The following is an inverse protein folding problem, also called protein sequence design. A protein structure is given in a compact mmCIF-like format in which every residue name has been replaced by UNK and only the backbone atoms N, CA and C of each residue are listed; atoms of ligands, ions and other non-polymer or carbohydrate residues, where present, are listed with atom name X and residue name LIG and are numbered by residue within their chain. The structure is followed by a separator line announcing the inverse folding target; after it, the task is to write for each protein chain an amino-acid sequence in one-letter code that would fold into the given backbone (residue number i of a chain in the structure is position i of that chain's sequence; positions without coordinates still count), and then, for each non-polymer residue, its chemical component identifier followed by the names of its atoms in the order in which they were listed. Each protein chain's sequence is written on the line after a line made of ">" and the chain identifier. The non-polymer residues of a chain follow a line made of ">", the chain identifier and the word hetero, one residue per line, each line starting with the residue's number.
data_IF_407243237038
#
_entry.id   IF_407243237038
#
_cell.length_a   1.000
_cell.length_b   1.000
_cell.length_c   1.000
_cell.angle_alpha   90.00
_cell.angle_beta   90.00
_cell.angle_gamma   90.00
#
_symmetry.space_group_name_H-M   'P 1'
#
loop_
_entity.id
_entity.type
_entity.pdbx_description
1 polymer ?
#
# COMPACT_ATOMS: atom_id res chain seq x y z
N UNK A 1 13.82 8.27 -7.24
CA UNK A 1 15.24 7.56 -6.70
C UNK A 1 15.36 7.95 -4.93
N UNK A 2 14.59 9.00 -4.39
CA UNK A 2 14.38 9.16 -2.53
C UNK A 2 13.51 7.80 -1.93
N UNK A 3 12.42 7.80 -2.88
CA UNK A 3 11.34 6.66 -1.92
C UNK A 3 12.30 5.03 -2.09
N UNK A 4 13.06 4.93 -3.77
CA UNK A 4 13.66 3.78 -3.96
C UNK A 4 15.12 3.26 -2.98
N UNK A 5 15.75 4.49 -2.24
CA UNK A 5 16.65 4.76 -1.15
C UNK A 5 16.22 4.26 0.24
N UNK A 6 14.93 4.85 0.49
CA UNK A 6 14.03 4.28 1.67
C UNK A 6 13.83 2.81 1.84
N UNK A 7 13.55 2.46 0.75
CA UNK A 7 12.67 1.19 0.12
C UNK A 7 14.23 0.44 0.31
N UNK A 8 15.18 0.21 -0.14
CA UNK A 8 16.21 -0.27 -0.26
C UNK A 8 17.16 -0.63 1.01
N UNK A 9 16.68 0.30 2.17
CA UNK A 9 17.43 -0.14 3.27
C UNK A 9 16.72 -1.08 4.21
N UNK A 10 15.31 -1.34 3.78
CA UNK A 10 14.79 -2.94 4.41
C UNK A 10 14.84 -4.00 2.89
N UNK A 11 14.81 -3.72 1.75
CA UNK A 11 14.97 -5.23 0.98
C UNK A 11 16.70 -5.41 1.06
N UNK A 12 17.71 -4.36 1.50
CA UNK A 12 19.38 -4.89 1.58
C UNK A 12 19.09 -6.44 1.95
N UNK A 13 18.65 -6.82 3.35
CA UNK A 13 18.92 -7.79 3.93
C UNK A 13 18.28 -8.96 3.11
N UNK A 14 18.14 -9.29 2.02
CA UNK A 14 17.53 -10.14 1.40
C UNK A 14 16.55 -10.92 1.89
N UNK A 15 15.82 -10.72 3.01
CA UNK A 15 14.63 -11.34 3.62
C UNK A 15 13.51 -12.06 2.86
N UNK A 16 12.76 -11.25 1.52
CA UNK A 16 12.27 -11.52 0.63
C UNK A 16 12.44 -12.17 -0.80
N UNK A 17 13.74 -12.56 -1.06
CA UNK A 17 14.15 -13.24 -1.99
C UNK A 17 13.31 -13.84 -3.31
N UNK A 18 12.48 -14.68 -2.16
CA UNK A 18 11.98 -15.72 -3.55
C UNK A 18 10.56 -14.65 -4.03
N UNK A 19 10.43 -13.69 -3.96
CA UNK A 19 9.76 -12.90 -4.05
C UNK A 19 9.88 -11.78 -5.29
N UNK A 20 11.43 -11.85 -5.10
CA UNK A 20 12.55 -10.38 -6.07
C UNK A 20 12.44 -11.06 -7.32
N UNK A 21 12.72 -10.22 -8.45
CA UNK A 21 13.15 -11.14 -9.59
C UNK A 21 14.87 -10.97 -9.67
N UNK A 22 15.38 -11.47 -10.35
CA UNK A 22 16.92 -11.93 -10.25
C UNK A 22 17.76 -10.38 -10.79
N UNK A 23 17.07 -9.89 -11.36
CA UNK A 23 17.90 -8.50 -11.26
C UNK A 23 17.70 -7.93 -10.27
N UNK A 24 16.64 -7.46 -9.54
CA UNK A 24 16.60 -7.10 -8.23
C UNK A 24 17.47 -7.05 -6.95
N UNK A 25 17.62 -8.86 -6.88
CA UNK A 25 19.19 -9.28 -6.35
C UNK A 25 19.82 -9.19 -6.69
N UNK A 26 20.21 -8.94 -7.90
CA UNK A 26 21.86 -8.82 -8.31
C UNK A 26 21.72 -7.53 -8.03
N UNK A 27 21.38 -6.64 -8.09
CA UNK A 27 21.52 -5.03 -7.73
C UNK A 27 21.74 -4.57 -6.46
N UNK A 28 20.55 -5.86 -5.65
CA UNK A 28 20.83 -5.78 -4.11
C UNK A 28 22.25 -6.17 -3.43
N UNK A 29 22.93 -7.10 -4.19
CA UNK A 29 23.97 -7.60 -4.03
C UNK A 29 25.63 -6.75 -4.23
N UNK A 30 25.14 -6.39 -5.67
CA UNK A 30 26.13 -5.15 -6.16
C UNK A 30 26.32 -3.82 -5.12
N UNK A 31 24.94 -3.71 -5.16
CA UNK A 31 25.19 -2.15 -3.82
C UNK A 31 26.09 -2.75 -2.50
N UNK A 32 25.09 -3.69 -1.92
CA UNK A 32 26.07 -4.60 -0.54
C UNK A 32 27.00 -4.71 -0.39
N UNK A 33 27.73 -4.77 -1.88
CA UNK A 33 29.20 -5.13 -2.13
C UNK A 33 29.69 -4.04 -1.74
N UNK A 34 29.14 -2.82 -2.15
CA UNK A 34 29.90 -1.57 -2.30
C UNK A 34 29.98 -0.83 -0.57
N UNK A 35 29.07 -1.34 0.39
CA UNK A 35 28.40 -0.67 1.54
C UNK A 35 29.86 -1.02 2.77
N UNK A 36 30.14 -0.55 3.60
CA UNK A 36 31.22 -1.13 4.93
C UNK A 36 30.50 -2.72 4.79
N UNK A 37 31.24 -3.79 6.00
CA UNK A 37 31.02 -4.60 6.89
C UNK A 37 29.73 -4.39 7.92
N UNK A 38 30.34 -3.60 8.54
CA UNK A 38 29.09 -3.17 9.64
C UNK A 38 28.71 -1.63 9.21
N UNK A 39 27.84 -1.66 8.41
CA UNK A 39 26.41 -1.16 7.69
C UNK A 39 25.30 -1.35 8.61
N UNK A 40 25.03 -0.28 9.29
CA UNK A 40 23.98 -0.80 10.11
C UNK A 40 22.86 -1.35 9.32
N UNK A 41 21.84 -2.19 9.42
CA UNK A 41 20.90 -2.69 8.99
C UNK A 41 19.74 -2.27 9.94
N UNK A 42 19.76 -1.17 11.25
CA UNK A 42 18.47 -1.21 11.83
C UNK A 42 17.40 0.37 10.81
N UNK A 43 16.16 -0.27 10.66
CA UNK A 43 15.53 0.76 9.98
C UNK A 43 13.99 0.60 10.38
N UNK A 44 13.37 1.60 9.82
CA UNK A 44 12.19 1.61 10.28
C UNK A 44 11.38 1.41 9.09
N UNK A 45 9.69 0.81 9.54
CA UNK A 45 9.16 0.20 7.94
C UNK A 45 9.17 0.80 7.00
N UNK A 46 9.44 0.39 5.93
CA UNK A 46 9.67 0.98 4.50
C UNK A 46 8.34 1.52 4.21
N UNK A 47 7.15 1.15 4.22
CA UNK A 47 5.97 1.71 3.65
C UNK A 47 6.01 3.13 4.87
N UNK A 48 5.82 2.89 6.06
CA UNK A 48 5.91 4.20 7.27
C UNK A 48 6.19 5.16 6.70
N UNK A 49 8.07 5.14 6.65
CA UNK A 49 9.35 6.39 6.19
C UNK A 49 8.71 6.38 4.78
N UNK A 50 8.22 5.92 4.11
CA UNK A 50 7.88 6.65 2.36
C UNK A 50 6.31 7.14 2.97
N UNK A 51 5.75 7.29 3.74
CA UNK A 51 4.48 7.82 4.33
C UNK A 51 4.73 9.22 4.12
N UNK A 52 5.64 9.27 5.18
CA UNK A 52 6.18 10.69 6.30
C UNK A 52 6.97 10.83 5.25
N UNK A 53 8.01 10.65 4.11
CA UNK A 53 8.42 11.48 3.28
C UNK A 53 7.66 12.05 2.04
N UNK A 54 6.72 11.53 1.92
CA UNK A 54 5.91 11.72 1.32
C UNK A 54 4.85 12.68 1.74
N UNK A 55 4.49 12.74 2.56
CA UNK A 55 3.61 13.86 3.54
C UNK A 55 4.54 15.02 3.88
N UNK A 56 6.02 14.91 3.94
CA UNK A 56 6.63 15.97 4.10
C UNK A 56 7.19 17.16 2.86
N UNK A 57 7.28 15.98 1.35
CA UNK A 57 7.85 16.78 0.50
C UNK A 57 6.00 17.38 -0.20
N UNK A 58 5.26 16.44 -0.02
CA UNK A 58 4.32 16.74 -0.77
C UNK A 58 4.74 16.12 -2.37
N UNK A 59 4.04 17.23 -3.29
CA UNK A 59 4.09 17.02 -4.47
C UNK A 59 5.02 16.81 -5.27
N UNK A 60 6.77 16.93 -4.48
CA UNK A 60 7.87 17.53 -5.20
C UNK A 60 8.89 16.08 -4.72
N UNK A 61 8.21 14.66 -4.78
CA UNK A 61 8.97 13.56 -4.62
C UNK A 61 10.09 13.08 -5.37
N UNK A 62 9.81 13.49 -7.21
CA UNK A 62 10.52 13.53 -8.22
C UNK A 62 11.74 14.30 -8.32
N UNK A 63 12.01 15.34 -7.68
CA UNK A 63 13.01 16.05 -7.47
C UNK A 63 14.17 15.88 -6.56
N UNK A 64 13.90 15.11 -5.25
CA UNK A 64 14.32 14.82 -3.94
C UNK A 64 15.56 13.96 -4.19
N UNK A 65 16.60 14.65 -4.12
CA UNK A 65 18.17 13.84 -4.10
C UNK A 65 18.86 13.50 -2.62
N UNK A 66 19.85 12.61 -2.62
CA UNK A 66 20.42 12.33 -1.25
C UNK A 66 20.35 13.33 -0.39
N UNK A 67 21.02 14.49 -0.86
CA UNK A 67 21.41 16.00 -0.53
C UNK A 67 20.29 16.98 0.49
N UNK A 68 19.31 15.98 -0.10
CA UNK A 68 17.54 16.87 0.22
C UNK A 68 17.22 16.20 1.84
N UNK A 69 17.22 14.89 1.13
CA UNK A 69 17.22 13.80 2.56
C UNK A 69 18.10 13.67 3.70
N UNK A 70 19.91 13.80 3.53
CA UNK A 70 20.79 14.14 4.56
C UNK A 70 20.47 15.48 5.49
N UNK A 71 19.64 16.69 4.10
CA UNK A 71 19.75 17.75 5.09
C UNK A 71 18.14 18.05 5.83
N UNK A 72 17.45 17.11 5.39
CA UNK A 72 15.95 17.28 6.22
C UNK A 72 15.83 16.34 7.44
N UNK A 73 16.63 15.27 7.86
CA UNK A 73 16.78 14.27 8.79
C UNK A 73 17.39 14.74 9.85
N UNK A 74 18.85 15.62 9.16
CA UNK A 74 19.33 16.50 10.34
C UNK A 74 18.48 17.54 10.77
N UNK A 75 17.10 17.67 10.71
CA UNK A 75 15.95 18.17 11.11
C UNK A 75 14.74 17.62 11.88
N UNK A 76 14.64 15.86 12.32
CA UNK A 76 13.37 15.51 12.38
C UNK A 76 12.65 16.44 13.05
N UNK A 77 12.41 16.90 13.92
CA UNK A 77 11.28 18.01 14.24
C UNK A 77 10.57 18.82 13.25
N UNK A 78 11.27 19.35 12.44
CA UNK A 78 10.78 20.26 11.49
C UNK A 78 9.81 19.15 10.72
N UNK A 79 10.16 17.99 10.35
CA UNK A 79 9.60 16.67 9.71
C UNK A 79 8.38 16.78 10.54
N UNK A 80 8.66 16.31 11.84
CA UNK A 80 7.34 15.68 12.68
C UNK A 80 6.20 17.02 12.26
N UNK A 81 6.77 18.69 12.75
CA UNK A 81 6.20 19.32 12.77
C UNK A 81 5.25 19.31 11.54
N UNK A 82 6.18 19.38 10.43
CA UNK A 82 5.09 19.43 9.03
C UNK A 82 4.14 18.21 8.68
N UNK A 83 4.58 17.05 9.16
CA UNK A 83 3.49 16.17 8.95
C UNK A 83 2.53 15.76 10.21
N UNK A 84 2.92 16.20 10.98
CA UNK A 84 1.44 16.10 11.94
C UNK A 84 0.35 17.26 11.48
N UNK A 85 0.96 18.34 10.88
CA UNK A 85 0.10 19.12 10.65
C UNK A 85 -0.91 19.26 9.28
N UNK A 86 -0.42 18.39 8.52
CA UNK A 86 -0.91 17.62 7.41
C UNK A 86 -1.37 16.53 7.27
N UNK A 87 -1.41 15.95 8.72
CA UNK A 87 -2.20 14.53 9.02
C UNK A 87 -3.31 15.21 10.00
N UNK A 88 -3.54 16.04 10.11
CA UNK A 88 -4.11 16.75 11.34
C UNK A 88 -5.99 15.86 11.02
N UNK A 89 -5.95 15.29 11.83
CA UNK A 89 -7.63 14.40 11.74
C UNK A 89 -7.61 13.59 10.61
N UNK A 90 -6.83 12.81 10.00
CA UNK A 90 -6.90 11.88 9.35
C UNK A 90 -6.35 10.61 10.01
N UNK A 91 -7.31 9.58 9.18
CA UNK A 91 -6.92 7.96 10.05
C UNK A 91 -5.38 7.90 10.54
N UNK A 92 -4.18 8.24 9.38
CA UNK A 92 -3.52 7.69 9.10
C UNK A 92 -2.39 8.29 10.32
N UNK A 93 -3.15 9.35 10.58
CA UNK A 93 -2.46 10.09 11.97
C UNK A 93 -2.09 9.48 13.05
N UNK A 94 -2.66 8.35 13.34
CA UNK A 94 -2.65 7.37 14.44
C UNK A 94 -1.14 6.69 14.48
N UNK A 95 -1.21 6.21 13.33
CA UNK A 95 -0.34 5.44 12.85
C UNK A 95 1.07 6.04 12.09
N UNK A 96 0.99 7.24 12.02
CA UNK A 96 2.37 7.90 11.72
C UNK A 96 2.71 8.44 13.24
N UNK A 97 1.85 9.09 13.84
CA UNK A 97 2.92 9.87 15.40
C UNK A 97 3.96 8.62 15.82
N UNK A 98 3.68 7.80 16.49
CA UNK A 98 4.32 6.70 16.73
C UNK A 98 5.95 6.66 16.18
N UNK A 99 5.66 6.67 14.75
CA UNK A 99 7.13 6.99 13.83
C UNK A 99 7.59 7.71 13.80
N UNK A 100 6.91 9.10 13.75
CA UNK A 100 7.46 10.15 13.74
C UNK A 100 8.22 10.74 15.18
N UNK A 101 7.66 10.04 16.15
CA UNK A 101 8.96 10.15 17.95
C UNK A 101 9.85 9.25 17.38
N UNK A 102 9.84 7.96 17.26
CA UNK A 102 10.79 7.18 16.73
C UNK A 102 12.20 7.99 15.99
N UNK A 103 11.39 8.44 15.36
CA UNK A 103 12.37 9.75 13.99
C UNK A 103 13.27 10.22 14.68
N UNK A 104 12.52 11.23 15.99
CA UNK A 104 13.15 11.88 16.83
C UNK A 104 14.07 11.87 17.74
N UNK A 105 13.89 10.51 18.28
CA UNK A 105 14.34 9.50 19.12
C UNK A 105 15.67 9.03 18.33
N UNK A 106 16.20 9.15 17.52
CA UNK A 106 17.52 8.66 16.73
C UNK A 106 17.14 8.01 15.84
N UNK A 107 16.46 7.98 15.07
CA UNK A 107 16.60 7.39 13.42
C UNK A 107 17.11 8.36 12.56
N UNK A 108 16.70 9.53 12.70
CA UNK A 108 17.00 10.24 12.04
C UNK A 108 18.49 10.47 11.70
N UNK A 109 19.41 10.52 12.54
CA UNK A 109 20.37 10.23 12.88
C UNK A 109 21.53 9.45 12.15
N UNK A 110 20.48 8.14 12.76
CA UNK A 110 20.78 6.84 12.06
C UNK A 110 20.76 7.30 10.03
N UNK A 111 19.63 7.49 10.01
CA UNK A 111 19.31 7.60 8.53
C UNK A 111 20.28 8.95 7.63
N UNK A 112 20.60 9.34 8.74
CA UNK A 112 22.14 10.67 7.97
C UNK A 112 23.00 10.01 7.75
N UNK A 113 23.96 9.55 9.09
CA UNK A 113 24.73 8.67 8.71
C UNK A 113 24.73 7.09 7.59
N UNK A 114 23.86 6.72 7.29
CA UNK A 114 23.49 5.95 6.50
C UNK A 114 23.72 6.24 4.99
N UNK A 115 22.64 7.37 4.44
CA UNK A 115 22.82 8.15 3.82
C UNK A 115 23.99 8.66 3.26
N UNK A 116 24.37 9.34 3.90
CA UNK A 116 26.02 9.66 3.37
C UNK A 116 27.00 8.37 3.42
N UNK A 117 26.87 7.54 4.09
CA UNK A 117 27.68 6.46 3.41
C UNK A 117 26.94 6.04 1.72
N UNK A 118 25.79 6.04 1.96
CA UNK A 118 25.60 5.48 0.21
C UNK A 118 25.78 6.30 -0.63
N UNK A 119 25.90 7.65 -0.23
CA UNK A 119 26.11 8.90 -1.06
C UNK A 119 27.71 8.63 -1.31
N UNK A 120 28.58 8.14 -0.67
CA UNK A 120 29.91 7.86 -0.22
C UNK A 120 30.51 6.65 -1.33
N UNK A 121 29.75 5.86 -1.49
CA UNK A 121 29.80 4.50 -2.20
C UNK A 121 29.38 5.00 -3.84
N UNK A 122 28.92 6.09 -4.00
CA UNK A 122 28.43 6.12 -5.67
C UNK A 122 26.89 5.56 -5.45
N UNK A 123 25.92 5.46 -5.20
CA UNK A 123 24.74 4.74 -5.09
C UNK A 123 23.73 5.73 -6.04
N UNK A 124 24.21 7.13 -6.11
CA UNK A 124 23.32 7.71 -7.09
C UNK A 124 23.72 7.48 -8.53
N UNK A 125 25.32 7.72 -8.86
CA UNK A 125 25.85 6.37 -9.96
C UNK A 125 25.46 5.19 -10.32
N UNK A 126 24.67 4.86 -9.44
CA UNK A 126 24.82 2.88 -9.42
C UNK A 126 23.47 2.74 -9.90
N UNK A 127 22.17 4.35 -9.24
CA UNK A 127 21.07 4.13 -9.17
C UNK A 127 20.77 4.40 -10.78
N UNK A 128 21.49 5.57 -11.22
CA UNK A 128 21.34 6.35 -12.38
C UNK A 128 21.96 5.14 -13.66
N UNK A 129 22.71 4.47 -13.40
CA UNK A 129 23.30 3.56 -15.03
C UNK A 129 22.64 2.47 -15.11
N UNK A 130 22.34 1.87 -13.65
CA UNK A 130 21.85 0.13 -13.75
C UNK A 130 20.64 0.64 -12.93
N UNK A 131 19.91 0.90 -12.34
CA UNK A 131 18.18 1.04 -11.73
C UNK A 131 17.51 1.88 -12.66
N UNK A 132 17.61 2.85 -12.76
CA UNK A 132 16.35 3.80 -13.30
C UNK A 132 16.26 3.67 -14.77
N UNK A 133 17.18 2.62 -15.67
CA UNK A 133 16.53 2.07 -16.89
C UNK A 133 15.21 0.98 -16.41
N UNK A 134 15.59 0.21 -15.43
CA UNK A 134 14.32 -0.65 -15.23
C UNK A 134 13.24 -0.03 -14.96
N UNK A 135 13.82 1.12 -13.72
CA UNK A 135 12.36 1.57 -13.10
C UNK A 135 11.55 2.74 -14.50
N UNK A 136 12.46 3.04 -15.69
CA UNK A 136 11.70 3.60 -16.48
C UNK A 136 10.78 2.60 -17.86
N UNK A 137 11.47 1.64 -17.97
CA UNK A 137 10.82 0.46 -18.96
C UNK A 137 9.40 0.12 -18.10
N UNK A 138 9.57 -0.26 -16.89
CA UNK A 138 8.36 -0.24 -15.87
C UNK A 138 6.98 0.60 -15.79
N UNK A 139 8.05 1.95 -16.10
CA UNK A 139 6.74 3.19 -16.49
C UNK A 139 6.43 3.38 -17.31
N UNK A 140 7.07 2.99 -18.69
CA UNK A 140 6.26 3.11 -20.18
C UNK A 140 5.22 2.04 -19.98
N UNK A 141 5.87 0.67 -19.16
CA UNK A 141 4.55 -0.15 -19.20
C UNK A 141 3.31 -0.15 -18.78
N UNK A 142 3.71 0.63 -17.15
CA UNK A 142 2.46 1.36 -16.46
C UNK A 142 1.59 1.84 -17.07
N UNK A 143 2.14 3.12 -17.81
CA UNK A 143 1.24 4.04 -18.28
C UNK A 143 0.67 3.22 -20.09
N UNK A 144 1.40 2.15 -20.51
CA UNK A 144 0.30 1.74 -21.59
C UNK A 144 -0.84 1.09 -21.19
N UNK A 145 -0.33 0.28 -19.94
CA UNK A 145 -1.60 -0.74 -19.54
C UNK A 145 -2.75 0.05 -18.80
N UNK A 146 -2.27 1.34 -18.35
CA UNK A 146 -3.25 2.46 -17.54
C UNK A 146 -4.00 3.22 -19.04
N UNK A 147 -3.52 3.71 -19.76
CA UNK A 147 -3.69 3.47 -20.94
C UNK A 147 -5.10 3.02 -21.79
N UNK A 148 -5.73 1.37 -21.35
CA UNK A 148 -6.79 0.66 -21.54
C UNK A 148 -7.55 1.29 -20.37
N UNK A 149 -7.31 1.04 -19.19
CA UNK A 149 -8.25 1.84 -18.11
C UNK A 149 -8.98 2.86 -18.57
N UNK A 150 -10.41 2.87 -18.15
CA UNK A 150 -11.60 4.20 -18.18
C UNK A 150 -10.69 4.19 -16.89
N UNK A 151 -10.03 5.26 -16.31
CA UNK A 151 -9.50 5.85 -15.24
C UNK A 151 -10.35 7.27 -15.08
N UNK A 152 -11.24 8.12 -15.73
CA UNK A 152 -12.87 8.76 -15.50
C UNK A 152 -13.26 8.01 -14.66
N UNK A 153 -13.93 7.34 -15.58
CA UNK A 153 -14.95 5.91 -14.58
C UNK A 153 -14.70 5.19 -13.65
N UNK A 154 -13.11 4.33 -13.25
CA UNK A 154 -12.72 4.43 -11.95
C UNK A 154 -12.49 5.48 -11.19
N UNK A 155 -12.02 6.50 -11.08
CA UNK A 155 -12.33 7.44 -10.25
C UNK A 155 -13.76 7.98 -10.02
N UNK A 156 -14.24 7.97 -10.73
CA UNK A 156 -15.76 8.80 -10.27
C UNK A 156 -16.41 7.08 -9.51
N UNK A 157 -16.30 6.46 -9.79
CA UNK A 157 -16.84 5.12 -9.28
C UNK A 157 -16.01 5.02 -7.57
N UNK A 158 -15.30 5.27 -7.18
CA UNK A 158 -14.31 5.25 -6.07
C UNK A 158 -14.86 6.65 -5.42
N UNK A 159 -14.76 7.73 -6.16
CA UNK A 159 -15.65 9.10 -5.09
C UNK A 159 -17.14 8.53 -4.60
N UNK A 160 -17.55 8.10 -5.57
CA UNK A 160 -19.20 7.36 -5.22
C UNK A 160 -19.15 6.45 -4.18
N UNK A 161 -17.95 5.36 -4.27
CA UNK A 161 -17.57 4.45 -3.24
C UNK A 161 -17.53 5.27 -1.28
N UNK A 162 -16.24 6.03 -1.73
CA UNK A 162 -15.89 6.79 -0.88
C UNK A 162 -16.75 7.77 -0.38
N UNK A 163 -17.97 8.42 -1.17
CA UNK A 163 -18.52 9.77 -0.80
C UNK A 163 -17.54 10.69 -1.05
N UNK A 164 -16.80 11.15 -0.98
CA UNK A 164 -15.92 12.29 -1.41
C UNK A 164 -15.92 12.87 -2.86
N UNK A 165 -15.46 13.98 -3.22
CA UNK A 165 -15.14 14.55 -3.78
C UNK A 165 -14.70 13.85 -5.14
N UNK A 166 -14.24 13.98 -6.46
CA UNK A 166 -13.62 13.32 -7.21
C UNK A 166 -12.47 13.19 -7.39
N UNK A 167 -11.33 12.54 -7.49
CA UNK A 167 -9.77 12.89 -7.43
C UNK A 167 -9.93 13.21 -9.25
N UNK A 168 -9.19 14.23 -9.16
CA UNK A 168 -8.84 14.73 -10.48
C UNK A 168 -7.75 13.93 -11.35
N UNK A 169 -6.14 14.02 -10.28
CA UNK A 169 -5.51 13.13 -10.44
C UNK A 169 -4.88 11.97 -9.47
N UNK A 170 -4.10 10.94 -9.63
CA UNK A 170 -3.25 10.73 -8.61
C UNK A 170 -1.86 10.15 -9.31
N UNK A 171 -0.94 10.59 -8.55
CA UNK A 171 0.47 10.26 -8.79
C UNK A 171 0.46 8.53 -8.46
N UNK A 172 1.42 7.62 -9.93
CA UNK A 172 1.86 6.83 -9.22
C UNK A 172 3.53 6.38 -9.38
N UNK A 173 4.07 6.03 -8.13
CA UNK A 173 5.57 6.29 -8.11
C UNK A 173 5.87 4.80 -8.47
N UNK A 174 6.85 4.26 -9.32
CA UNK A 174 7.36 2.86 -9.82
C UNK A 174 9.01 2.60 -8.78
N UNK A 175 9.09 1.62 -7.49
CA UNK A 175 9.82 1.59 -7.31
C UNK A 175 10.66 0.37 -7.43
N UNK A 176 12.14 0.47 -7.88
CA UNK A 176 13.26 -0.90 -8.01
C UNK A 176 12.71 -1.60 -6.49
N UNK A 177 12.48 -1.22 -5.25
CA UNK A 177 13.28 -1.66 -4.19
C UNK A 177 11.83 -1.94 -3.52
N UNK A 178 10.36 -1.04 -3.24
CA UNK A 178 9.59 -1.84 -2.44
C UNK A 178 9.09 -3.27 -2.65
N UNK A 179 9.80 -3.89 -3.24
CA UNK A 179 8.89 -5.22 -3.32
C UNK A 179 8.57 -5.95 -1.86
N UNK A 180 7.37 -7.28 -1.10
CA UNK A 180 6.68 -7.35 -2.48
C UNK A 180 5.27 -6.16 -2.81
N UNK A 181 5.50 -4.75 -1.66
CA UNK A 181 4.40 -3.88 -1.63
C UNK A 181 4.45 -2.86 -2.16
N UNK A 182 3.18 -2.67 -2.45
CA UNK A 182 2.48 -1.63 -2.81
C UNK A 182 1.96 -0.93 -1.73
N UNK A 183 2.18 0.42 -2.13
CA UNK A 183 1.35 1.00 -0.81
C UNK A 183 1.04 2.64 -1.23
N UNK A 184 -0.07 3.27 -0.29
CA UNK A 184 -0.54 4.87 -0.52
C UNK A 184 0.45 5.37 0.25
N UNK A 185 0.85 6.73 -0.38
CA UNK A 185 1.59 8.05 -0.37
C UNK A 185 0.59 8.80 -0.26
N UNK A 186 1.00 9.84 0.09
CA UNK A 186 0.26 11.41 0.85
C UNK A 186 0.07 11.73 -0.55
N UNK A 187 -1.54 12.00 0.00
CA UNK A 187 -2.48 12.99 -1.14
C UNK A 187 -3.23 12.34 -1.98
N UNK A 188 -3.28 10.94 -2.01
CA UNK A 188 -4.06 9.56 -2.52
C UNK A 188 -3.12 9.28 -3.95
N UNK A 189 -2.00 9.85 -3.37
CA UNK A 189 -0.74 9.07 -4.79
C UNK A 189 0.05 7.38 -4.07
N UNK A 190 0.43 6.73 -4.48
CA UNK A 190 0.86 5.37 -4.23
C UNK A 190 1.87 4.89 -4.92
N UNK A 191 2.44 3.94 -4.04
CA UNK A 191 3.65 3.49 -4.52
C UNK A 191 3.75 2.17 -5.44
N UNK A 192 4.19 1.49 -6.23
CA UNK A 192 3.82 -0.05 -6.89
C UNK A 192 5.64 -0.41 -6.91
N UNK A 193 6.11 -1.58 -6.75
CA UNK A 193 6.87 -2.59 -7.01
C UNK A 193 6.83 -2.37 -8.32
N UNK A 194 7.96 -2.69 -9.33
CA UNK A 194 8.62 -3.18 -10.63
C UNK A 194 8.24 -5.05 -10.52
N UNK A 195 7.52 -4.94 -11.90
CA UNK A 195 7.00 -6.53 -11.66
C UNK A 195 7.98 -7.70 -11.61
N UNK A 196 8.22 -7.92 -11.36
CA UNK A 196 9.00 -9.50 -10.96
C UNK A 196 8.87 -10.54 -12.21
N UNK A 197 7.69 -10.47 -12.91
CA UNK A 197 7.85 -11.62 -14.09
C UNK A 197 7.84 -11.24 -15.34
N UNK A 198 8.17 -10.12 -15.80
CA UNK A 198 7.94 -9.55 -16.80
C UNK A 198 6.41 -9.90 -17.63
N UNK A 199 5.41 -10.23 -16.94
CA UNK A 199 4.35 -10.75 -17.59
C UNK A 199 3.89 -9.36 -17.16
N UNK A 200 2.39 -9.12 -18.23
CA UNK A 200 1.49 -8.09 -17.67
C UNK A 200 0.80 -8.35 -16.39
N UNK A 201 1.43 -7.55 -15.79
CA UNK A 201 0.54 -6.84 -14.48
C UNK A 201 -0.50 -6.33 -14.30
N UNK A 202 -1.75 -6.81 -14.23
CA UNK A 202 -3.04 -5.95 -14.02
C UNK A 202 -3.24 -5.14 -13.06
N UNK A 203 -3.02 -3.51 -13.63
CA UNK A 203 -2.82 -2.36 -12.85
C UNK A 203 -4.14 -1.91 -12.29
N UNK A 204 -4.99 -2.28 -12.69
CA UNK A 204 -6.41 -1.82 -12.54
C UNK A 204 -6.45 -2.47 -11.21
N UNK A 205 -6.99 -3.80 -10.65
CA UNK A 205 -6.84 -3.92 -9.23
C UNK A 205 -6.28 -3.39 -8.56
N UNK A 206 -4.74 -3.13 -8.46
CA UNK A 206 -3.58 -2.55 -7.83
C UNK A 206 -4.42 -0.87 -7.48
N UNK A 207 -4.61 -0.31 -8.47
CA UNK A 207 -5.21 1.41 -8.60
C UNK A 207 -6.39 1.10 -7.86
N UNK A 208 -7.32 0.47 -8.28
CA UNK A 208 -9.01 0.17 -7.65
C UNK A 208 -8.18 0.19 -5.67
N UNK A 209 -7.51 -1.17 -5.35
CA UNK A 209 -7.47 -1.30 -4.25
C UNK A 209 -6.67 -0.05 -3.30
N UNK A 210 -5.68 0.48 -3.87
CA UNK A 210 -5.04 1.24 -2.91
C UNK A 210 -5.72 3.21 -2.69
N UNK A 211 -6.45 3.17 -4.08
CA UNK A 211 -7.40 4.37 -4.10
C UNK A 211 -8.60 4.03 -2.92
N UNK A 212 -8.88 2.82 -3.22
CA UNK A 212 -10.04 2.36 -1.58
C UNK A 212 -9.69 2.78 -0.25
N UNK A 213 -8.27 2.48 0.31
CA UNK A 213 -8.02 2.92 1.48
C UNK A 213 -8.01 4.47 1.74
N UNK A 214 -8.36 4.26 3.82
CA UNK A 214 -8.41 5.51 3.92
C UNK A 214 -9.91 5.95 4.25
N UNK A 215 -11.10 5.04 3.66
CA UNK A 215 -12.75 5.20 3.78
C UNK A 215 -12.80 4.93 5.26
N UNK A 216 -13.13 4.27 5.79
CA UNK A 216 -13.20 3.25 6.89
C UNK A 216 -13.34 4.09 8.42
N UNK A 217 -14.80 4.24 8.28
CA UNK A 217 -15.22 5.24 9.74
C UNK A 217 -14.89 4.48 10.91
N UNK A 218 -14.75 5.46 12.64
CA UNK A 218 -14.85 4.12 13.66
C UNK A 218 -15.55 3.59 13.81
N UNK A 219 -16.82 3.95 13.44
CA UNK A 219 -17.91 2.84 13.77
C UNK A 219 -18.07 1.85 12.64
N UNK A 220 -17.56 1.86 11.59
CA UNK A 220 -17.24 0.51 10.34
C UNK A 220 -16.27 -0.42 11.28
N UNK A 221 -15.44 0.42 11.70
CA UNK A 221 -14.22 -0.17 12.07
C UNK A 221 -14.69 -1.21 13.37
N UNK A 222 -15.45 -0.24 14.72
CA UNK A 222 -15.98 -0.90 15.75
C UNK A 222 -17.22 -1.93 15.48
N UNK A 223 -17.91 -1.82 14.45
CA UNK A 223 -18.79 -3.14 14.01
C UNK A 223 -18.20 -4.04 13.47
N UNK A 224 -16.67 -3.96 12.95
CA UNK A 224 -16.05 -5.19 12.03
C UNK A 224 -15.65 -5.53 13.37
N UNK A 225 -14.41 -5.29 14.25
CA UNK A 225 -14.29 -5.82 15.48
C UNK A 225 -14.88 -6.61 16.32
N UNK A 226 -15.99 -6.35 16.47
CA UNK A 226 -17.56 -6.67 16.97
C UNK A 226 -17.82 -8.05 16.28
N UNK A 227 -17.89 -7.97 15.22
CA UNK A 227 -17.79 -9.13 14.37
C UNK A 227 -17.15 -10.67 14.43
N UNK A 228 -15.37 -9.80 14.55
CA UNK A 228 -14.60 -10.72 14.47
C UNK A 228 -14.46 -11.42 15.85
N UNK A 229 -15.18 -10.81 17.09
CA UNK A 229 -14.92 -11.37 18.30
C UNK A 229 -16.08 -12.23 18.53
N UNK A 230 -17.34 -12.36 17.98
CA UNK A 230 -18.11 -13.33 17.92
C UNK A 230 -17.87 -14.42 17.14
N UNK A 231 -17.25 -14.63 16.30
CA UNK A 231 -16.80 -16.13 15.86
C UNK A 231 -14.98 -16.28 15.72
N UNK A 232 -14.87 -17.53 16.11
CA UNK A 232 -13.24 -17.93 16.42
C UNK A 232 -13.09 -18.14 14.84
N UNK A 233 -13.16 -18.53 13.74
CA UNK A 233 -12.65 -18.21 12.66
C UNK A 233 -12.50 -17.31 12.17
N UNK A 234 -13.39 -16.16 12.30
CA UNK A 234 -13.23 -14.61 11.64
C UNK A 234 -11.96 -14.24 12.65
N UNK A 235 -12.08 -14.31 14.06
CA UNK A 235 -10.36 -14.38 15.11
C UNK A 235 -9.98 -14.61 14.57
N UNK A 236 -9.29 -16.01 14.11
CA UNK A 236 -7.78 -16.92 13.04
C UNK A 236 -7.31 -15.93 11.91
N UNK A 237 -8.70 -15.42 11.27
CA UNK A 237 -8.20 -15.05 9.63
C UNK A 237 -7.95 -13.64 9.96
N UNK A 238 -8.45 -12.46 11.15
CA UNK A 238 -8.09 -11.52 10.98
C UNK A 238 -6.94 -11.65 12.00
N UNK A 239 -6.61 -12.31 12.94
CA UNK A 239 -5.01 -12.34 13.43
C UNK A 239 -3.73 -12.89 12.76
N UNK A 240 -4.26 -13.38 11.82
CA UNK A 240 -3.49 -13.88 10.63
C UNK A 240 -2.74 -12.58 9.75
N UNK A 241 -4.04 -11.84 9.01
CA UNK A 241 -3.90 -10.70 8.72
C UNK A 241 -3.33 -9.49 9.17
N UNK A 242 -3.10 -9.69 10.59
CA UNK A 242 -2.26 -8.52 11.00
C UNK A 242 -0.92 -8.92 11.65
N UNK A 243 -0.83 -10.29 11.98
CA UNK A 243 0.84 -10.45 12.40
C UNK A 243 1.25 -11.57 11.27
N UNK A 244 0.57 -11.92 10.43
CA UNK A 244 1.21 -12.78 9.42
C UNK A 244 1.65 -11.70 8.10
N UNK A 245 0.63 -10.72 7.97
CA UNK A 245 0.61 -10.03 6.81
C UNK A 245 0.70 -8.61 6.92
N UNK A 246 0.49 -8.34 8.47
CA UNK A 246 0.58 -6.50 8.85
C UNK A 246 -0.19 -5.67 8.54
N UNK A 247 -1.00 -6.39 7.65
CA UNK A 247 -2.69 -5.69 7.43
C UNK A 247 -3.56 -4.98 8.40
N UNK A 248 -3.89 -3.83 8.02
CA UNK A 248 -5.10 -3.12 8.59
C UNK A 248 -6.44 -3.57 9.02
N UNK A 249 -7.65 -2.95 9.62
CA UNK A 249 -8.62 -3.80 10.05
C UNK A 249 -9.79 -3.31 8.92
N UNK A 250 -9.41 -2.45 7.92
CA UNK A 250 -10.01 -2.23 6.81
C UNK A 250 -9.92 -3.18 5.59
N UNK A 251 -8.84 -3.70 5.83
CA UNK A 251 -8.01 -4.36 4.17
C UNK A 251 -9.04 -5.05 3.89
N UNK A 252 -9.76 -6.00 4.55
CA UNK A 252 -10.94 -6.97 3.92
C UNK A 252 -12.34 -5.99 3.17
N UNK A 253 -12.54 -4.98 3.63
CA UNK A 253 -13.37 -4.00 2.69
C UNK A 253 -12.77 -3.59 1.90
N UNK A 254 -11.63 -3.10 1.90
CA UNK A 254 -11.03 -2.47 0.04
C UNK A 254 -11.22 -3.72 -0.60
N UNK A 255 -10.51 -5.04 -0.15
CA UNK A 255 -10.52 -6.29 -1.09
C UNK A 255 -11.95 -6.31 -1.79
N UNK A 256 -13.20 -6.17 -0.67
CA UNK A 256 -13.96 -6.40 -1.73
C UNK A 256 -14.87 -5.43 -2.46
N UNK A 257 -14.26 -3.73 -2.24
CA UNK A 257 -14.43 -2.95 -2.71
C UNK A 257 -13.97 -3.19 -4.38
N UNK A 258 -12.16 -3.67 -4.25
CA UNK A 258 -11.64 -2.86 -5.06
C UNK A 258 -12.28 -4.53 -6.21
N UNK A 259 -12.30 -6.38 -5.95
CA UNK A 259 -13.30 -7.15 -6.62
C UNK A 259 -14.25 -6.25 -7.11
N UNK A 260 -15.33 -5.64 -6.72
CA UNK A 260 -16.42 -4.81 -6.85
C UNK A 260 -16.26 -4.34 -8.21
N UNK A 261 -15.29 -3.31 -7.95
CA UNK A 261 -14.90 -2.55 -9.07
C UNK A 261 -14.29 -3.26 -10.42
N UNK A 262 -13.43 -3.91 -9.73
CA UNK A 262 -13.26 -5.00 -11.26
C UNK A 262 -14.09 -5.87 -11.57
N UNK A 263 -14.98 -6.05 -11.48
CA UNK A 263 -16.49 -6.49 -12.04
C UNK A 263 -17.29 -5.51 -12.76
N UNK A 264 -17.52 -4.74 -12.34
CA UNK A 264 -18.10 -3.29 -12.80
C UNK A 264 -17.47 -2.55 -14.43
N UNK A 265 -15.92 -3.06 -13.89
CA UNK A 265 -15.29 -2.27 -15.41
C UNK A 265 -15.31 -3.55 -16.66
N UNK A 266 -16.25 -5.07 -16.31
CA UNK A 266 -16.61 -5.75 -17.34
C UNK A 266 -15.17 -6.62 -18.18
N UNK A 267 -13.65 -6.70 -17.45
CA UNK A 267 -12.67 -6.64 -18.12
C UNK A 267 -13.02 -8.16 -16.91
N UNK A 268 -13.15 -8.51 -15.91
CA UNK A 268 -12.81 -9.54 -14.85
C UNK A 268 -14.12 -10.66 -14.89
N UNK A 269 -13.94 -11.79 -14.82
CA UNK A 269 -15.39 -12.90 -14.91
C UNK A 269 -15.70 -13.11 -13.22
N UNK A 270 -16.91 -13.12 -12.66
CA UNK A 270 -17.10 -13.37 -11.50
C UNK A 270 -16.18 -14.26 -10.47
N UNK A 271 -16.17 -15.38 -11.24
CA UNK A 271 -15.95 -17.05 -10.70
C UNK A 271 -14.22 -16.33 -10.51
N UNK A 272 -13.50 -15.93 -11.67
CA UNK A 272 -11.91 -15.14 -11.16
C UNK A 272 -11.56 -14.39 -10.08
N UNK A 273 -12.69 -13.48 -9.50
CA UNK A 273 -12.81 -12.21 -8.66
C UNK A 273 -13.15 -13.07 -7.20
N UNK A 274 -14.25 -14.13 -7.52
CA UNK A 274 -14.26 -15.37 -6.34
C UNK A 274 -13.02 -15.95 -5.70
N UNK A 275 -12.71 -16.41 -7.23
CA UNK A 275 -11.14 -16.94 -6.79
C UNK A 275 -9.53 -16.35 -6.18
N UNK A 276 -9.58 -15.08 -6.47
CA UNK A 276 -9.26 -14.12 -5.98
C UNK A 276 -9.25 -13.79 -5.27
N UNK A 277 -10.50 -13.53 -4.21
CA UNK A 277 -10.57 -13.53 -3.17
C UNK A 277 -10.20 -14.20 -1.87
N UNK A 278 -10.47 -15.54 -2.49
CA UNK A 278 -10.34 -17.03 -1.52
C UNK A 278 -8.85 -16.86 -1.64
N UNK A 279 -8.31 -15.92 -2.98
CA UNK A 279 -6.68 -16.50 -2.56
C UNK A 279 -5.72 -15.44 -1.71
N UNK A 280 -6.05 -14.13 -1.82
CA UNK A 280 -6.21 -13.44 -0.89
C UNK A 280 -5.40 -14.17 0.60
N UNK A 281 -4.49 -13.12 0.94
CA UNK A 281 -3.97 -13.63 2.12
C UNK A 281 -4.11 -14.89 2.75
N UNK A 282 -3.65 -16.02 2.01
CA UNK A 282 -3.92 -17.21 2.08
C UNK A 282 -5.18 -17.97 2.61
N UNK A 283 -6.47 -17.13 1.93
CA UNK A 283 -7.70 -17.99 2.37
C UNK A 283 -8.12 -16.53 3.66
N UNK A 284 -7.47 -15.82 3.96
CA UNK A 284 -7.91 -15.06 5.48
C UNK A 284 -8.82 -13.89 5.32
N UNK A 285 -9.61 -13.67 4.12
CA UNK A 285 -10.23 -12.73 4.24
C UNK A 285 -11.69 -13.47 3.84
N UNK A 286 -12.61 -13.65 4.41
CA UNK A 286 -13.87 -14.51 4.25
C UNK A 286 -14.76 -13.47 4.56
N UNK A 287 -14.88 -12.07 5.04
CA UNK A 287 -15.52 -10.95 5.02
C UNK A 287 -15.69 -10.40 4.07
N UNK A 288 -14.51 -10.49 3.01
CA UNK A 288 -14.48 -9.61 1.71
C UNK A 288 -15.25 -10.17 0.87
N UNK A 289 -15.31 -11.57 1.00
CA UNK A 289 -15.93 -12.69 0.33
C UNK A 289 -17.89 -12.03 0.36
N UNK A 290 -18.06 -12.30 2.01
CA UNK A 290 -19.04 -11.80 1.78
C UNK A 290 -19.99 -10.68 1.31
N UNK A 291 -19.11 -9.48 1.77
CA UNK A 291 -19.42 -8.74 0.71
C UNK A 291 -19.24 -8.47 -0.70
N UNK A 292 -18.23 -8.60 -1.13
CA UNK A 292 -17.98 -8.98 -2.62
C UNK A 292 -19.71 -10.10 -2.99
N UNK A 293 -20.06 -10.65 -2.74
CA UNK A 293 -21.02 -11.27 -3.01
C UNK A 293 -22.48 -10.42 -2.70
N UNK A 294 -22.21 -9.88 -2.14
CA UNK A 294 -23.87 -8.89 -1.63
C UNK A 294 -23.64 -7.45 -2.19
N UNK A 295 -22.37 -6.99 -2.52
CA UNK A 295 -22.24 -6.08 -3.66
C UNK A 295 -22.73 -6.48 -5.44
N UNK A 296 -22.21 -8.00 -5.68
CA UNK A 296 -22.75 -8.47 -6.75
C UNK A 296 -24.25 -8.40 -6.67
N UNK A 297 -24.80 -8.87 -5.89
CA UNK A 297 -26.28 -9.17 -5.89
C UNK A 297 -26.93 -7.69 -5.91
N UNK A 298 -26.73 -6.44 -5.77
CA UNK A 298 -27.07 -5.18 -5.84
C UNK A 298 -26.68 -4.49 -7.13
N UNK A 299 -25.72 -5.16 -7.64
CA UNK A 299 -25.08 -4.78 -9.11
C UNK A 299 -25.10 -2.84 -8.95
N UNK A 300 -24.69 -2.44 -8.15
CA UNK A 300 -24.89 -0.61 -8.03
C UNK A 300 -23.41 -0.18 -7.22
N UNK A 301 -23.27 0.24 -7.24
CA UNK A 301 -22.34 1.09 -6.64
C UNK A 301 -23.03 1.64 -5.19
N UNK A 302 -22.62 1.35 -4.02
CA UNK A 302 -22.99 2.65 -2.80
C UNK A 302 -22.83 3.89 -2.90
N UNK A 303 -23.62 4.65 -2.41
CA UNK A 303 -23.29 6.25 -2.74
C UNK A 303 -22.26 6.52 -1.34
N UNK A 304 -22.41 5.37 -0.34
CA UNK A 304 -21.45 6.30 0.59
C UNK A 304 -21.33 4.16 1.00
N UNK A 305 -19.87 4.13 0.93
CA UNK A 305 -19.67 2.58 1.07
C UNK A 305 -19.52 2.33 3.28
N UNK A 306 -19.53 3.29 3.91
CA UNK A 306 -19.82 3.39 5.23
C UNK A 306 -21.00 3.37 5.95
N UNK A 307 -21.71 4.18 5.24
CA UNK A 307 -22.88 4.13 5.16
C UNK A 307 -23.83 2.52 5.19
N UNK A 308 -23.69 2.18 3.79
CA UNK A 308 -23.72 0.77 3.74
C UNK A 308 -23.28 -0.42 4.42
N UNK A 309 -22.14 -0.76 4.48
CA UNK A 309 -21.80 -1.36 5.49
C UNK A 309 -22.43 -1.86 6.94
N UNK A 310 -22.18 -0.08 7.28
CA UNK A 310 -23.21 -0.32 8.81
C UNK A 310 -24.56 -0.19 8.81
N UNK A 311 -25.58 0.14 7.66
CA UNK A 311 -26.85 0.07 7.77
C UNK A 311 -27.57 -1.71 7.24
N UNK A 312 -26.45 -2.08 6.34
CA UNK A 312 -26.89 -3.35 5.31
C UNK A 312 -25.87 -4.31 5.81
N UNK A 313 -24.77 -4.27 5.48
CA UNK A 313 -24.33 -5.69 5.64
C UNK A 313 -23.45 -5.91 6.99
N UNK A 314 -23.73 -5.10 8.22
CA UNK A 314 -23.41 -5.37 9.75
C UNK A 314 -24.97 -5.85 9.88
N UNK A 315 -26.20 -5.28 9.37
CA UNK A 315 -27.17 -5.45 10.12
C UNK A 315 -28.00 -6.58 9.62
N UNK A 316 -27.29 -7.12 8.17
CA UNK A 316 -28.33 -8.56 7.24
C UNK A 316 -27.42 -9.47 7.80
N UNK A 317 -25.88 -9.02 8.58
CA UNK A 317 -24.90 -9.97 8.70
C UNK A 317 -25.77 -10.93 9.98
N UNK A 318 -25.95 -11.82 10.04
CA UNK A 318 -26.23 -12.87 11.42
C UNK A 318 -25.53 -14.11 10.78
N UNK A 319 -24.43 -14.58 11.68
CA UNK A 319 -23.62 -16.14 11.58
C UNK A 319 -24.90 -17.17 11.53
N UNK A 320 -26.28 -16.98 11.31
CA UNK A 320 -26.78 -17.86 10.17
C UNK A 320 -27.38 -17.63 8.88
N UNK A 321 -26.29 -16.58 8.66
CA UNK A 321 -26.14 -16.50 6.83
C UNK A 321 -26.27 -17.64 6.03
N UNK A 322 -26.33 -18.20 5.39
CA UNK A 322 -25.78 -19.34 4.07
C UNK A 322 -25.08 -18.97 3.76
N UNK A 323 -24.58 -17.88 3.74
CA UNK A 323 -23.54 -17.48 2.99
C UNK A 323 -22.55 -17.17 3.47
N UNK A 324 -22.16 -17.51 4.62
CA UNK A 324 -20.78 -17.06 5.57
C UNK A 324 -20.76 -18.35 5.99
N UNK A 325 -21.68 -19.43 5.99
CA UNK A 325 -21.66 -21.09 6.90
C UNK A 325 -20.78 -21.77 5.27
N UNK A 326 -21.16 -21.35 3.57
CA UNK A 326 -20.47 -21.85 2.57
C UNK A 326 -19.13 -21.12 2.96
N UNK A 327 -18.90 -19.93 3.43
CA UNK A 327 -17.26 -19.56 3.00
C UNK A 327 -16.91 -20.00 4.43
N UNK A 328 -17.31 -20.57 5.41
CA UNK A 328 -16.26 -21.24 6.79
C UNK A 328 -16.23 -22.74 6.54
N UNK A 329 -17.02 -23.51 5.38
CA UNK A 329 -16.74 -25.09 5.04
C UNK A 329 -16.30 -25.06 4.20
#
# INVERSE_FOLDING_TARGET
>A
MALDTLCFFQQRMLQNVNWMNTTQIEEIKHINSLLPEDFDNECLGMSSLCLIISTYYDSDLETITLDDLIRDFQSPERISQIVRKRTRGDFTASYLFPMLDWLNEGYAKKYVEKLKVLKSVGFETVYRERILPSVREEIARVQKDIGIIDAEELFRNISKFKNVPIVDHTDIYVSFFSWPVSFVLYGGSFLICISSSGNSVDYYPFIAHELMHGFASDETIHLYRKLIESNEHLKKCHFALIEDYKEGDEEEFVIAAECFLCYLSGHYLIDQLKSTIKGYYGGNCPTAAAIFEMLIKEREIPDDYNDWLIHKFFKDYSLDNPIITSLVN
#
